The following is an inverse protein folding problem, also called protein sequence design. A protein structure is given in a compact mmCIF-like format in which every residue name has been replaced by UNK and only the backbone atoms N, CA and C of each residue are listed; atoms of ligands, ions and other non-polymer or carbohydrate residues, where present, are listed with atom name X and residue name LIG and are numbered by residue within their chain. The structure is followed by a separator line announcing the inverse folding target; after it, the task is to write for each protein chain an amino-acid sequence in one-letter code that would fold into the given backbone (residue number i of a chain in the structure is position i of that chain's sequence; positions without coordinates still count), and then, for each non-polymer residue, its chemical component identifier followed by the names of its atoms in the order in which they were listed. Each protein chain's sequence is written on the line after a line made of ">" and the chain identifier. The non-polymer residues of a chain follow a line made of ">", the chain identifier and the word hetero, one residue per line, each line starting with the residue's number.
data_IF_454074549900
#
_entry.id   IF_454074549900
#
_cell.length_a   1.000
_cell.length_b   1.000
_cell.length_c   1.000
_cell.angle_alpha   90.00
_cell.angle_beta   90.00
_cell.angle_gamma   90.00
#
_symmetry.space_group_name_H-M   'P 1'
#
loop_
_entity.id
_entity.type
_entity.pdbx_description
1 polymer ?
#
# COMPACT_ATOMS: atom_id res chain seq x y z
N UNK A 1 22.71 -4.76 -18.60
CA UNK A 1 22.01 -6.23 -18.06
C UNK A 1 21.86 -6.98 -19.69
N UNK A 2 21.93 -8.48 -19.39
CA UNK A 2 21.29 -9.66 -20.21
C UNK A 2 20.49 -10.43 -19.66
N UNK A 3 19.59 -9.92 -19.66
CA UNK A 3 18.01 -10.78 -19.27
C UNK A 3 18.18 -12.24 -20.00
N UNK A 4 18.98 -13.28 -19.55
CA UNK A 4 18.72 -14.67 -20.03
C UNK A 4 18.94 -15.68 -18.69
N UNK A 5 18.03 -16.95 -18.80
CA UNK A 5 18.00 -17.17 -17.55
C UNK A 5 16.30 -18.03 -17.24
N UNK A 6 15.57 -17.05 -17.25
CA UNK A 6 13.97 -17.13 -17.07
C UNK A 6 13.69 -18.17 -17.60
N UNK A 7 13.13 -19.12 -17.41
CA UNK A 7 12.69 -20.27 -17.96
C UNK A 7 11.02 -20.58 -17.70
N UNK A 8 9.84 -20.49 -18.63
CA UNK A 8 8.73 -21.14 -18.32
C UNK A 8 8.59 -22.82 -17.46
N UNK A 9 7.30 -22.67 -17.10
CA UNK A 9 6.79 -23.99 -16.39
C UNK A 9 7.19 -25.57 -17.68
N UNK A 10 7.37 -24.81 -18.58
CA UNK A 10 8.04 -26.10 -19.81
C UNK A 10 9.22 -26.02 -20.42
N UNK A 11 10.41 -25.19 -19.20
CA UNK A 11 11.34 -24.84 -19.72
C UNK A 11 11.72 -24.17 -20.58
N UNK A 12 11.10 -23.53 -21.43
CA UNK A 12 11.42 -22.65 -22.63
C UNK A 12 11.85 -20.94 -22.04
N UNK A 13 12.84 -20.80 -22.62
CA UNK A 13 13.16 -19.21 -22.28
C UNK A 13 11.95 -18.23 -22.66
N UNK A 14 11.98 -17.61 -21.58
CA UNK A 14 10.64 -16.49 -21.23
C UNK A 14 11.01 -15.42 -21.98
N UNK A 15 12.36 -14.89 -22.28
CA UNK A 15 12.80 -13.63 -22.55
C UNK A 15 14.49 -13.62 -22.84
N UNK A 16 14.33 -12.91 -23.46
CA UNK A 16 15.56 -12.65 -24.73
C UNK A 16 16.04 -11.28 -24.63
N UNK A 17 16.50 -10.78 -23.48
CA UNK A 17 16.82 -8.57 -23.88
C UNK A 17 18.02 -8.45 -23.27
N UNK A 18 18.80 -7.35 -24.00
CA UNK A 18 20.04 -6.46 -23.49
C UNK A 18 19.17 -5.20 -23.22
N UNK A 19 19.78 -4.49 -21.99
CA UNK A 19 19.46 -3.41 -21.59
C UNK A 19 20.84 -2.98 -21.41
N UNK A 20 20.78 -2.16 -21.86
CA UNK A 20 22.25 -0.77 -22.05
C UNK A 20 21.65 0.67 -21.03
N UNK A 21 22.25 1.52 -20.66
CA UNK A 21 21.71 2.60 -20.23
C UNK A 21 21.03 3.62 -21.16
N UNK A 22 20.92 3.12 -22.62
CA UNK A 22 20.22 4.07 -23.46
C UNK A 22 19.32 3.25 -24.80
N UNK A 23 20.45 2.00 -24.80
CA UNK A 23 20.07 0.88 -25.72
C UNK A 23 19.38 -0.05 -25.22
N UNK A 24 18.30 -0.84 -26.03
CA UNK A 24 17.88 -2.04 -25.66
C UNK A 24 17.28 -2.85 -26.69
N UNK A 25 17.70 -3.82 -26.68
CA UNK A 25 17.87 -5.26 -27.70
C UNK A 25 17.03 -6.01 -27.45
N UNK A 26 15.83 -6.69 -28.09
CA UNK A 26 14.87 -7.74 -27.50
C UNK A 26 14.43 -8.35 -28.94
N UNK A 27 14.38 -9.46 -28.62
CA UNK A 27 13.69 -10.50 -29.66
C UNK A 27 12.36 -9.74 -30.12
N UNK A 28 11.55 -9.81 -29.31
CA UNK A 28 9.82 -9.03 -29.54
C UNK A 28 10.02 -7.94 -29.84
N UNK A 29 10.79 -6.49 -29.01
CA UNK A 29 10.51 -4.88 -29.06
C UNK A 29 11.86 -4.86 -30.30
N UNK A 30 12.77 -5.71 -30.26
CA UNK A 30 13.70 -5.24 -31.68
C UNK A 30 15.02 -4.46 -30.65
N UNK A 31 15.21 -3.30 -31.35
CA UNK A 31 15.85 -2.45 -31.14
C UNK A 31 15.98 -1.10 -30.80
N UNK A 32 16.18 -0.58 -29.81
CA UNK A 32 15.55 1.29 -29.33
C UNK A 32 16.05 1.40 -28.70
N UNK A 33 16.48 2.99 -29.21
CA UNK A 33 17.43 4.01 -28.53
C UNK A 33 16.44 5.04 -27.80
N UNK A 34 16.81 5.56 -26.48
CA UNK A 34 16.75 6.37 -25.48
C UNK A 34 17.07 7.40 -25.02
N UNK A 35 16.93 8.64 -25.24
CA UNK A 35 17.31 9.63 -24.54
C UNK A 35 16.89 10.44 -23.61
N UNK A 36 17.03 11.22 -22.69
CA UNK A 36 16.39 11.91 -22.26
C UNK A 36 17.38 12.91 -21.50
N UNK A 37 16.76 14.09 -21.38
CA UNK A 37 16.98 15.80 -21.21
C UNK A 37 15.96 16.36 -20.04
N UNK A 38 16.38 17.02 -18.85
CA UNK A 38 15.55 17.75 -18.47
C UNK A 38 16.07 19.20 -18.51
N UNK A 39 14.92 19.64 -19.01
CA UNK A 39 15.19 21.20 -19.67
C UNK A 39 13.87 22.25 -18.47
N UNK A 40 14.74 22.80 -17.59
CA UNK A 40 13.90 23.20 -16.59
C UNK A 40 13.18 22.53 -15.53
N UNK A 41 11.97 22.70 -15.66
CA UNK A 41 10.85 21.65 -14.67
C UNK A 41 10.17 20.72 -15.46
N UNK A 42 10.38 20.86 -16.96
CA UNK A 42 9.99 19.83 -18.02
C UNK A 42 11.59 18.58 -18.38
N UNK A 43 10.12 17.18 -18.05
CA UNK A 43 11.44 15.99 -18.79
C UNK A 43 11.05 15.74 -20.44
N UNK A 44 11.94 15.87 -21.08
CA UNK A 44 12.13 15.65 -21.73
C UNK A 44 12.25 14.19 -22.84
N UNK A 45 11.85 13.18 -23.39
CA UNK A 45 12.72 12.06 -23.51
C UNK A 45 11.90 11.71 -24.83
N UNK A 46 12.88 11.40 -25.72
CA UNK A 46 12.43 10.79 -26.82
C UNK A 46 13.41 9.15 -27.15
N UNK A 47 12.51 8.19 -27.67
CA UNK A 47 12.19 6.69 -27.86
C UNK A 47 12.43 6.50 -29.27
N UNK A 48 13.36 5.85 -30.04
CA UNK A 48 12.97 5.47 -31.61
C UNK A 48 11.97 4.39 -31.72
N UNK A 49 11.62 3.61 -30.50
CA UNK A 49 10.33 3.17 -31.09
C UNK A 49 8.85 3.31 -30.61
N UNK A 50 9.26 4.33 -29.37
CA UNK A 50 8.11 4.78 -28.32
C UNK A 50 7.36 6.49 -29.08
N UNK A 51 8.28 7.03 -29.61
CA UNK A 51 8.66 8.55 -29.62
C UNK A 51 9.30 9.77 -28.41
N UNK A 52 8.14 10.58 -29.02
CA UNK A 52 8.37 11.75 -27.87
C UNK A 52 7.65 11.81 -26.60
N UNK A 53 8.35 12.20 -25.91
CA UNK A 53 7.47 12.46 -24.01
C UNK A 53 7.70 13.55 -23.58
N UNK A 54 7.24 14.87 -23.39
CA UNK A 54 7.38 15.78 -22.44
C UNK A 54 6.80 15.45 -21.27
N UNK A 55 7.54 15.86 -19.96
CA UNK A 55 6.59 15.76 -18.80
C UNK A 55 6.67 16.59 -17.34
N UNK A 56 5.87 17.42 -17.05
CA UNK A 56 6.54 17.91 -15.77
C UNK A 56 5.46 17.44 -14.66
N UNK A 57 6.19 17.37 -13.19
CA UNK A 57 5.70 17.69 -12.29
C UNK A 57 5.00 18.99 -11.64
N UNK A 58 3.86 18.70 -11.52
CA UNK A 58 2.81 20.11 -10.92
C UNK A 58 3.61 20.00 -9.39
N UNK A 59 2.78 18.96 -8.39
CA UNK A 59 3.47 18.65 -6.92
C UNK A 59 3.59 17.09 -6.82
N UNK A 60 4.44 17.00 -5.46
CA UNK A 60 4.53 15.74 -5.10
C UNK A 60 3.58 14.30 -4.96
N UNK A 61 3.86 13.87 -6.10
CA UNK A 61 2.74 13.00 -6.15
C UNK A 61 1.84 12.63 -7.39
N UNK A 62 2.07 14.05 -8.35
CA UNK A 62 0.95 14.37 -9.53
C UNK A 62 2.12 15.43 -10.48
N UNK A 63 1.75 14.38 -11.77
CA UNK A 63 2.70 14.64 -12.67
C UNK A 63 1.72 14.71 -14.21
N UNK A 64 1.87 15.64 -14.87
CA UNK A 64 1.36 15.53 -16.17
C UNK A 64 2.33 15.37 -17.59
N UNK A 65 1.50 14.97 -18.70
CA UNK A 65 2.77 14.66 -19.69
C UNK A 65 1.81 14.71 -20.88
N UNK A 66 3.00 14.77 -21.99
CA UNK A 66 2.34 15.19 -23.23
C UNK A 66 3.25 13.55 -24.04
N UNK A 67 2.69 12.65 -24.44
CA UNK A 67 3.45 11.38 -24.81
C UNK A 67 2.83 11.05 -26.61
N UNK A 68 3.76 11.66 -27.87
CA UNK A 68 3.29 11.51 -29.24
C UNK A 68 1.88 12.12 -29.32
N UNK A 69 1.42 13.23 -28.54
CA UNK A 69 0.09 14.35 -28.76
C UNK A 69 -0.84 13.56 -27.32
N UNK A 70 -0.86 12.83 -26.90
CA UNK A 70 -1.55 12.07 -25.88
C UNK A 70 -1.36 12.80 -24.42
N UNK A 71 -2.21 13.15 -24.19
CA UNK A 71 -2.29 13.58 -22.51
C UNK A 71 -2.03 12.95 -21.42
N UNK A 72 -1.69 12.95 -20.72
CA UNK A 72 -1.38 12.17 -19.27
C UNK A 72 -1.23 12.94 -18.42
N UNK A 73 -2.73 12.47 -17.55
CA UNK A 73 -2.47 13.31 -16.07
C UNK A 73 -1.66 11.95 -14.66
N UNK A 74 -1.41 12.08 -14.50
CA UNK A 74 -0.91 10.89 -13.15
C UNK A 74 -0.72 11.39 -11.36
N UNK A 75 -1.74 11.27 -10.87
CA UNK A 75 -1.29 11.11 -9.19
C UNK A 75 -1.13 10.08 -8.96
N UNK A 76 -0.43 10.04 -8.12
CA UNK A 76 -0.18 8.98 -6.89
C UNK A 76 0.23 9.19 -5.40
N UNK A 77 -0.73 9.12 -4.96
CA UNK A 77 -0.13 9.57 -3.25
C UNK A 77 -0.44 7.73 -2.63
N UNK A 78 0.37 8.02 -1.58
CA UNK A 78 0.50 7.01 -0.38
C UNK A 78 0.49 7.10 1.17
N UNK A 79 -0.30 7.45 1.83
CA UNK A 79 -0.21 7.51 3.63
C UNK A 79 -0.30 6.21 4.25
N UNK A 80 0.89 5.62 4.41
CA UNK A 80 0.81 4.64 5.22
C UNK A 80 0.36 2.91 4.23
N UNK A 81 -0.91 2.35 4.81
CA UNK A 81 -1.87 1.51 4.32
C UNK A 81 -2.65 2.52 3.22
N UNK A 82 -2.89 3.55 3.42
CA UNK A 82 -3.59 4.17 2.26
C UNK A 82 -3.07 4.76 0.90
N UNK A 83 -3.69 4.25 -0.16
CA UNK A 83 -2.71 4.49 -1.40
C UNK A 83 -4.29 5.61 -2.22
N UNK A 84 -3.90 6.48 -2.95
CA UNK A 84 -4.85 7.05 -3.53
C UNK A 84 -4.25 7.53 -5.17
N UNK A 85 -4.67 6.96 -6.14
CA UNK A 85 -4.45 7.10 -7.86
C UNK A 85 -5.28 8.02 -8.20
N UNK A 86 -4.79 9.34 -8.93
CA UNK A 86 -5.77 9.86 -10.25
C UNK A 86 -5.13 9.49 -11.42
N UNK A 87 -5.74 9.47 -12.51
CA UNK A 87 -5.62 9.31 -13.79
C UNK A 87 -6.29 10.38 -14.76
N UNK A 88 -6.03 10.60 -16.07
CA UNK A 88 -6.86 11.07 -16.74
C UNK A 88 -8.47 10.60 -17.00
N UNK A 89 -8.80 9.03 -16.38
CA UNK A 89 -10.34 8.27 -16.71
C UNK A 89 -10.65 7.94 -15.13
N UNK A 90 -10.18 8.88 -14.15
CA UNK A 90 -11.04 8.62 -12.80
C UNK A 90 -9.90 8.55 -11.89
N UNK A 91 -10.60 8.34 -11.03
CA UNK A 91 -10.12 8.34 -9.36
C UNK A 91 -9.70 6.82 -8.91
N UNK A 92 -8.86 6.43 -7.87
CA UNK A 92 -9.04 5.16 -7.24
C UNK A 92 -8.60 5.57 -5.94
N UNK A 93 -9.42 4.78 -4.63
CA UNK A 93 -8.64 5.10 -3.65
C UNK A 93 -8.20 3.08 -3.23
N UNK A 94 -7.37 3.34 -2.23
CA UNK A 94 -7.12 2.09 -2.09
C UNK A 94 -6.49 1.80 -0.44
N UNK A 95 -6.62 1.08 0.20
CA UNK A 95 -6.17 0.52 1.32
C UNK A 95 -5.46 -0.83 1.31
N UNK A 96 -4.29 -0.67 1.99
CA UNK A 96 -3.72 -2.03 1.91
C UNK A 96 -3.42 -3.29 3.53
N UNK A 97 -3.60 -3.87 3.66
CA UNK A 97 -3.22 -4.68 5.13
C UNK A 97 -2.47 -6.15 4.63
N UNK A 98 -2.36 -6.78 5.70
CA UNK A 98 -1.65 -8.05 5.82
C UNK A 98 -1.97 -9.27 5.17
N UNK A 99 -3.56 -8.89 4.50
CA UNK A 99 -3.83 -10.08 3.57
C UNK A 99 -4.19 -9.72 2.01
N UNK A 100 -3.79 -8.74 1.78
CA UNK A 100 -3.86 -7.75 0.29
C UNK A 100 -3.83 -6.56 0.28
N UNK A 101 -5.15 -6.43 -0.93
CA UNK A 101 -5.03 -4.52 -1.12
C UNK A 101 -6.65 -4.31 -1.60
N UNK A 102 -6.96 -3.85 -0.84
CA UNK A 102 -9.06 -3.48 -0.82
C UNK A 102 -9.30 -2.19 -1.80
N UNK A 103 -9.44 -2.23 -2.70
CA UNK A 103 -9.81 -0.64 -3.98
C UNK A 103 -11.46 -0.90 -3.51
N UNK A 104 -11.79 0.83 -3.21
CA UNK A 104 -13.35 1.12 -2.18
C UNK A 104 -13.81 1.60 -3.89
N UNK A 105 -13.30 2.17 -4.58
CA UNK A 105 -13.76 2.41 -5.97
C UNK A 105 -13.72 1.48 -7.05
N UNK A 106 -12.97 0.49 -7.17
CA UNK A 106 -12.78 -0.27 -7.97
C UNK A 106 -12.74 -1.38 -7.46
N UNK A 107 -13.41 -2.60 -7.57
CA UNK A 107 -13.49 -4.02 -6.69
C UNK A 107 -12.57 -4.63 -7.93
N UNK A 108 -12.98 -4.60 -8.61
CA UNK A 108 -11.81 -5.73 -9.89
C UNK A 108 -10.52 -5.93 -9.65
N UNK A 109 -9.91 -4.28 -9.13
CA UNK A 109 -8.51 -4.73 -8.83
C UNK A 109 -7.89 -5.01 -7.41
N UNK A 110 -8.87 -5.31 -6.39
CA UNK A 110 -8.39 -5.60 -4.88
C UNK A 110 -7.83 -6.87 -5.48
N UNK A 111 -7.17 -7.25 -4.49
CA UNK A 111 -6.43 -8.53 -3.94
C UNK A 111 -6.04 -8.98 -2.42
N UNK A 112 -6.27 -10.74 -2.79
CA UNK A 112 -6.41 -11.18 -1.40
C UNK A 112 -5.38 -12.31 -1.55
N UNK A 113 -4.29 -12.63 -0.49
CA UNK A 113 -3.48 -13.14 -0.35
C UNK A 113 -3.69 -14.06 0.43
N UNK A 114 -3.84 -15.95 0.60
CA UNK A 114 -4.15 -16.61 1.57
C UNK A 114 -3.21 -18.03 1.05
N UNK A 115 -1.92 -18.58 2.13
CA UNK A 115 -1.44 -19.86 1.46
C UNK A 115 -0.43 -19.52 0.61
N UNK A 116 0.16 -18.35 0.34
CA UNK A 116 1.01 -17.95 -0.73
C UNK A 116 0.02 -17.72 -1.93
N UNK A 117 -1.00 -17.74 -2.22
CA UNK A 117 -1.82 -18.06 -3.29
C UNK A 117 -2.45 -16.58 -3.33
N UNK A 118 -2.11 -15.68 -4.54
CA UNK A 118 -2.95 -14.04 -4.84
C UNK A 118 -4.39 -14.13 -5.48
N UNK A 119 -5.15 -14.12 -5.31
CA UNK A 119 -6.42 -13.99 -5.95
C UNK A 119 -6.62 -12.27 -6.09
N UNK A 120 -6.93 -12.58 -7.27
CA UNK A 120 -7.47 -10.69 -7.30
C UNK A 120 -8.88 -10.51 -8.30
N UNK A 121 -9.45 -9.67 -8.43
CA UNK A 121 -11.07 -9.60 -8.91
C UNK A 121 -12.03 -9.18 -8.18
N UNK A 122 -12.97 -9.39 -8.42
CA UNK A 122 -14.65 -9.33 -7.14
C UNK A 122 -14.51 -10.06 -6.24
N UNK A 123 -14.10 -11.51 -6.15
CA UNK A 123 -14.20 -12.36 -5.35
C UNK A 123 -13.03 -11.95 -4.42
N UNK A 124 -12.14 -11.64 -4.57
CA UNK A 124 -10.90 -10.70 -3.86
C UNK A 124 -11.57 -9.36 -2.88
N UNK A 125 -12.48 -8.95 -3.65
CA UNK A 125 -12.98 -7.55 -2.54
C UNK A 125 -13.71 -8.26 -1.66
N UNK A 126 -14.49 -9.23 -1.95
CA UNK A 126 -15.30 -9.80 -1.05
C UNK A 126 -14.91 -10.45 -0.06
N UNK A 127 -13.75 -11.44 -0.45
CA UNK A 127 -12.86 -11.50 0.66
C UNK A 127 -12.31 -11.11 1.94
N UNK A 128 -11.89 -9.53 1.34
CA UNK A 128 -10.99 -8.43 1.72
C UNK A 128 -12.19 -8.08 3.02
N UNK A 129 -13.37 -7.43 2.43
CA UNK A 129 -14.47 -7.11 3.34
C UNK A 129 -14.82 -8.03 4.37
N UNK A 130 -15.04 -9.45 4.24
CA UNK A 130 -14.85 -10.33 5.27
C UNK A 130 -13.88 -10.46 6.48
N UNK A 131 -12.99 -10.49 5.68
CA UNK A 131 -11.14 -10.72 6.74
C UNK A 131 -10.96 -9.07 7.53
N UNK A 132 -11.61 -8.05 6.89
CA UNK A 132 -11.71 -6.70 7.53
C UNK A 132 -12.76 -7.05 8.56
N UNK A 133 -13.74 -6.94 8.44
CA UNK A 133 -15.13 -7.06 9.48
C UNK A 133 -14.45 -8.17 10.70
N UNK A 134 -14.15 -9.29 10.75
CA UNK A 134 -13.30 -9.93 11.31
C UNK A 134 -12.45 -9.40 12.54
N UNK A 135 -11.60 -8.35 11.51
CA UNK A 135 -10.58 -7.81 11.80
C UNK A 135 -10.57 -7.19 13.09
N UNK A 136 -11.87 -6.21 12.69
CA UNK A 136 -12.89 -4.96 13.44
C UNK A 136 -13.43 -5.82 14.39
N UNK A 137 -13.83 -6.83 14.48
CA UNK A 137 -14.94 -7.54 15.58
C UNK A 137 -13.71 -7.98 16.86
N UNK A 138 -12.67 -8.55 16.44
CA UNK A 138 -11.98 -8.79 17.22
C UNK A 138 -10.90 -8.16 17.80
N UNK A 139 -10.52 -6.44 17.10
CA UNK A 139 -10.53 -5.60 17.74
C UNK A 139 -11.14 -4.42 18.80
N UNK A 140 -12.94 -4.95 18.61
CA UNK A 140 -13.98 -3.85 19.26
C UNK A 140 -14.17 -5.35 20.60
N UNK A 141 -13.59 -6.19 20.79
CA UNK A 141 -13.29 -7.41 21.64
C UNK A 141 -12.25 -7.19 22.79
N UNK A 142 -11.44 -7.05 22.14
CA UNK A 142 -10.02 -7.17 22.44
C UNK A 142 -10.22 -5.49 23.47
N UNK A 143 -10.47 -4.61 22.75
CA UNK A 143 -10.85 -2.85 23.37
C UNK A 143 -11.80 -2.94 24.43
N UNK A 144 -12.82 -3.55 24.45
CA UNK A 144 -14.07 -3.83 25.17
C UNK A 144 -13.73 -4.82 26.15
N UNK A 145 -12.70 -5.49 26.30
CA UNK A 145 -12.32 -6.52 27.64
C UNK A 145 -11.15 -5.50 28.45
N UNK A 146 -10.69 -5.05 27.59
CA UNK A 146 -9.17 -3.53 28.10
C UNK A 146 -10.03 -2.63 28.76
N UNK A 147 -11.26 -2.33 28.06
CA UNK A 147 -11.96 -1.09 28.84
C UNK A 147 -12.71 -1.70 30.25
N UNK A 148 -12.85 -2.67 30.10
CA UNK A 148 -13.93 -3.43 31.77
C UNK A 148 -12.59 -3.78 32.47
N UNK A 149 -12.05 -4.16 31.95
CA UNK A 149 -10.27 -4.76 32.90
C UNK A 149 -10.16 -2.41 33.77
N UNK A 150 -10.03 -2.12 33.20
CA UNK A 150 -9.83 -0.78 33.28
C UNK A 150 -10.64 -0.18 34.06
N UNK A 151 -12.05 -0.13 33.86
CA UNK A 151 -12.91 0.50 35.00
C UNK A 151 -13.03 -0.49 36.24
N UNK A 152 -12.92 -2.05 36.00
CA UNK A 152 -12.58 -2.77 37.39
C UNK A 152 -11.44 -2.08 38.28
N UNK A 153 -10.18 -1.44 37.63
CA UNK A 153 -9.22 -1.28 38.65
C UNK A 153 -9.37 0.23 38.86
N UNK A 154 -10.43 1.08 37.93
CA UNK A 154 -10.47 2.22 38.67
C UNK A 154 -11.34 2.59 39.39
N UNK A 155 -12.47 0.98 40.00
CA UNK A 155 -13.41 0.96 40.99
C UNK A 155 -12.70 0.62 41.96
N UNK A 156 -11.65 -0.26 41.88
CA UNK A 156 -11.03 -0.87 43.07
C UNK A 156 -9.59 -0.08 43.50
N UNK A 157 -9.31 0.49 43.17
CA UNK A 157 -8.32 1.87 43.72
C UNK A 157 -8.61 2.68 44.62
N UNK A 158 -10.31 3.38 44.86
CA UNK A 158 -10.51 4.11 45.73
C UNK A 158 -10.94 3.21 47.07
N UNK A 159 -11.28 1.72 46.78
CA UNK A 159 -11.80 0.87 47.88
C UNK A 159 -10.43 0.48 48.57
N UNK A 160 -9.37 -0.11 47.44
CA UNK A 160 -7.95 -0.46 48.47
C UNK A 160 -7.89 0.90 48.90
N UNK A 161 -7.40 1.91 48.26
CA UNK A 161 -7.06 3.63 49.31
C UNK A 161 -7.63 3.67 50.68
N UNK A 162 -9.07 3.73 50.59
CA UNK A 162 -9.57 3.34 52.48
C UNK A 162 -9.52 2.57 52.80
N UNK A 163 -9.36 1.09 52.47
CA UNK A 163 -9.09 -0.18 53.39
C UNK A 163 -7.62 0.35 53.80
N UNK A 164 -6.43 0.65 52.94
CA UNK A 164 -5.09 1.05 53.76
C UNK A 164 -5.20 1.92 54.54
N UNK A 165 -5.90 2.91 54.28
CA UNK A 165 -5.91 3.92 55.13
C UNK A 165 -6.56 3.67 56.08
N UNK A 166 -7.34 2.89 56.78
CA UNK A 166 -7.99 2.30 57.81
C UNK A 166 -7.50 1.74 58.53
N UNK A 167 -6.37 0.18 57.60
CA UNK A 167 -5.53 -0.45 58.19
C UNK A 167 -4.54 0.41 58.84
N UNK A 168 -2.91 1.42 58.37
CA UNK A 168 -2.85 2.67 58.74
C UNK A 168 -2.92 2.86 59.56
N UNK A 169 -4.45 3.50 60.38
CA UNK A 169 -4.77 3.83 61.40
C UNK A 169 -4.81 3.14 62.43
N UNK A 170 -5.55 2.26 62.14
CA UNK A 170 -5.79 0.70 62.99
C UNK A 170 -4.12 0.81 63.62
N UNK A 171 -3.31 0.36 62.85
CA UNK A 171 -1.68 0.26 63.77
C UNK A 171 -0.79 0.98 64.11
N UNK A 172 -1.14 2.45 63.58
CA UNK A 172 -0.67 4.01 64.16
C UNK A 172 -1.03 4.04 65.42
N UNK A 173 -2.44 3.73 66.01
CA UNK A 173 -3.02 3.80 67.02
C UNK A 173 -2.95 2.47 68.04
N UNK A 174 -2.11 1.25 67.22
CA UNK A 174 -1.58 0.11 68.43
C UNK A 174 -0.30 0.74 68.75
N UNK A 175 0.49 1.49 68.19
CA UNK A 175 2.48 1.59 68.34
C UNK A 175 2.55 2.46 68.67
N UNK A 176 1.57 3.40 69.30
CA UNK A 176 1.62 5.12 69.85
C UNK A 176 0.45 4.73 71.58
#
# INVERSE_FOLDING_TARGET
>A
MIGLGRKDEDGKQVRIEHRGKYTRASRTGGIAVRGEKKVGSVNLTANSSKGLRASTRIVNGTRVALQNGRFQLIGRWRAGPLGFNLSKTGVSASVKNKAGTFNFLKPQYSSFKFAGVQLRGKKAAQLQIMYMLIMAAVFAAVFGVKMFVFVLWLLALPILFIWDMAVGFVRGARSG
#
